data_IF_209335082533
#
_entry.id   IF_209335082533
#
_cell.length_a   1.000
_cell.length_b   1.000
_cell.length_c   1.000
_cell.angle_alpha   90.00
_cell.angle_beta   90.00
_cell.angle_gamma   90.00
#
_symmetry.space_group_name_H-M   'P 1'
#
loop_
_entity.id
_entity.type
_entity.pdbx_description
1 polymer ?
#
# COMPACT_ATOMS: atom_id res chain seq x y z
N UNK A 1 -9.93 -22.82 30.41
CA UNK A 1 -9.82 -22.70 29.13
C UNK A 1 -8.72 -21.67 28.16
N UNK A 2 -9.43 -20.63 28.58
CA UNK A 2 -8.51 -19.68 27.84
C UNK A 2 -6.96 -19.42 28.22
N UNK A 3 -7.06 -19.64 29.64
CA UNK A 3 -5.56 -19.45 30.55
C UNK A 3 -4.76 -20.88 29.99
N UNK A 4 -5.16 -21.99 29.66
CA UNK A 4 -4.82 -23.17 28.87
C UNK A 4 -4.19 -22.47 27.70
N UNK A 5 -5.03 -21.89 26.88
CA UNK A 5 -4.74 -21.82 25.36
C UNK A 5 -3.66 -20.49 25.65
N UNK A 6 -3.38 -19.59 25.92
CA UNK A 6 -2.40 -18.51 26.04
C UNK A 6 -1.00 -19.23 26.65
N UNK A 7 -1.14 -20.05 27.60
CA UNK A 7 -0.33 -21.06 27.87
C UNK A 7 1.17 -21.59 26.71
N UNK A 8 -0.06 -22.40 25.84
CA UNK A 8 0.43 -23.02 24.40
C UNK A 8 0.61 -22.11 23.63
N UNK A 9 -0.08 -20.82 23.54
CA UNK A 9 0.84 -20.39 22.63
C UNK A 9 2.03 -19.68 22.98
N UNK A 10 2.01 -19.37 24.37
CA UNK A 10 3.42 -19.13 24.82
C UNK A 10 4.23 -19.91 25.06
N UNK A 11 4.20 -21.22 25.11
CA UNK A 11 5.41 -22.19 24.82
C UNK A 11 5.62 -22.23 23.32
N UNK A 12 4.82 -21.88 22.70
CA UNK A 12 5.13 -22.54 21.07
C UNK A 12 5.75 -21.46 20.04
N UNK A 13 5.70 -19.88 21.23
CA UNK A 13 6.76 -18.98 20.70
C UNK A 13 7.56 -18.84 21.62
N UNK A 14 7.91 -19.42 22.70
CA UNK A 14 9.36 -19.71 23.34
C UNK A 14 9.92 -20.48 22.18
N UNK A 15 9.62 -21.93 21.78
CA UNK A 15 10.01 -23.16 21.31
C UNK A 15 10.70 -22.29 19.82
N UNK A 16 9.75 -21.31 18.84
CA UNK A 16 10.30 -20.98 17.65
C UNK A 16 11.23 -19.60 18.53
N UNK A 17 11.68 -18.95 19.30
CA UNK A 17 13.03 -18.03 19.67
C UNK A 17 13.85 -19.01 19.37
N UNK A 18 13.84 -20.39 20.79
CA UNK A 18 14.87 -21.14 20.37
C UNK A 18 15.46 -21.68 19.39
N UNK A 19 14.45 -21.61 18.07
CA UNK A 19 14.81 -22.64 17.10
C UNK A 19 15.44 -21.38 16.32
N UNK A 20 15.00 -20.16 15.78
CA UNK A 20 15.49 -19.01 15.41
C UNK A 20 16.98 -18.94 16.06
N UNK A 21 17.19 -19.17 17.09
CA UNK A 21 18.30 -18.59 17.82
C UNK A 21 19.71 -19.42 17.59
N UNK A 22 19.41 -21.20 16.96
CA UNK A 22 19.79 -22.15 16.54
C UNK A 22 20.32 -22.10 15.35
N UNK A 23 19.25 -21.75 14.56
CA UNK A 23 19.49 -21.25 12.64
C UNK A 23 20.55 -20.54 12.63
N UNK A 24 20.77 -19.29 13.67
CA UNK A 24 21.57 -17.94 13.41
C UNK A 24 23.14 -18.36 14.12
N UNK A 25 23.24 -19.23 15.13
CA UNK A 25 24.59 -20.16 15.76
C UNK A 25 24.63 -21.03 14.54
N UNK A 26 24.53 -21.68 13.23
CA UNK A 26 24.96 -22.69 12.82
C UNK A 26 25.45 -21.61 11.71
N UNK A 27 24.90 -20.64 10.88
CA UNK A 27 25.26 -19.86 10.23
C UNK A 27 26.60 -19.09 10.39
N UNK A 28 26.74 -18.72 11.56
CA UNK A 28 27.92 -17.86 11.98
C UNK A 28 28.93 -19.07 12.16
N UNK A 29 28.70 -20.19 12.52
CA UNK A 29 29.71 -20.94 12.27
C UNK A 29 30.20 -21.55 10.97
N UNK A 30 29.37 -21.68 9.70
CA UNK A 30 29.38 -22.05 8.50
C UNK A 30 30.57 -21.07 7.72
N UNK A 31 30.07 -19.76 8.05
CA UNK A 31 31.06 -18.21 7.69
C UNK A 31 32.28 -18.34 8.40
N UNK A 32 32.30 -19.11 9.59
CA UNK A 32 34.07 -18.90 9.84
C UNK A 32 34.62 -19.87 9.70
N UNK A 33 34.10 -21.00 8.78
CA UNK A 33 34.74 -22.45 8.38
C UNK A 33 35.23 -21.83 7.02
N UNK A 34 34.16 -21.53 6.49
CA UNK A 34 35.07 -20.94 4.97
C UNK A 34 36.17 -19.46 4.28
N UNK A 35 36.92 -19.59 5.26
CA UNK A 35 37.60 -18.50 5.26
C UNK A 35 38.94 -19.24 4.84
N UNK A 36 39.07 -19.52 3.48
CA UNK A 36 40.44 -19.71 2.86
C UNK A 36 40.71 -19.46 1.68
N UNK A 37 41.47 -18.51 1.39
CA UNK A 37 41.89 -18.04 -0.16
C UNK A 37 42.73 -19.16 -0.25
N UNK A 38 42.76 -19.46 -1.60
CA UNK A 38 44.16 -19.36 -2.35
C UNK A 38 44.12 -18.37 -3.68
N UNK A 39 45.31 -17.82 -3.75
CA UNK A 39 45.82 -17.11 -4.96
C UNK A 39 45.88 -16.78 -6.21
N UNK A 40 45.17 -15.81 -6.77
CA UNK A 40 45.85 -15.43 -8.33
C UNK A 40 46.74 -16.34 -8.90
N UNK A 41 46.63 -16.21 -10.19
CA UNK A 41 47.58 -16.51 -11.28
C UNK A 41 47.44 -15.89 -12.49
N UNK A 42 48.04 -15.22 -12.99
CA UNK A 42 48.16 -14.20 -14.44
C UNK A 42 48.15 -15.05 -15.30
N UNK A 43 48.48 -13.95 -16.54
CA UNK A 43 48.95 -14.55 -18.15
C UNK A 43 47.14 -14.71 -18.89
N UNK A 44 47.18 -14.13 -20.27
CA UNK A 44 47.98 -13.80 -21.20
C UNK A 44 46.92 -13.05 -22.00
N UNK A 45 47.22 -12.01 -23.17
CA UNK A 45 47.00 -12.08 -24.52
C UNK A 45 47.35 -12.81 -25.79
N UNK A 46 46.64 -12.73 -26.79
CA UNK A 46 47.22 -12.61 -28.41
C UNK A 46 45.73 -12.00 -28.76
N UNK A 47 46.38 -10.99 -29.56
CA UNK A 47 45.71 -9.66 -30.45
C UNK A 47 45.32 -10.78 -32.37
N UNK A 48 44.79 -10.08 -33.32
CA UNK A 48 44.40 -9.64 -35.05
C UNK A 48 43.39 -10.80 -35.17
N UNK A 49 43.06 -10.42 -36.35
CA UNK A 49 43.22 -9.21 -37.04
C UNK A 49 41.63 -8.46 -37.90
N UNK A 50 42.06 -7.28 -38.73
CA UNK A 50 41.30 -6.43 -39.68
C UNK A 50 40.84 -7.44 -40.54
N UNK A 51 39.23 -7.00 -40.60
CA UNK A 51 38.81 -7.25 -42.39
C UNK A 51 38.16 -5.83 -42.68
N UNK A 52 38.96 -5.02 -43.70
CA UNK A 52 38.26 -4.40 -44.69
C UNK A 52 37.27 -4.73 -45.27
N UNK A 53 36.24 -4.12 -45.39
CA UNK A 53 34.90 -3.96 -46.95
C UNK A 53 35.20 -2.29 -47.55
N UNK A 54 35.11 -2.08 -48.49
CA UNK A 54 34.99 -0.73 -49.40
C UNK A 54 33.32 -1.09 -49.77
N UNK A 55 32.97 0.15 -49.99
CA UNK A 55 32.57 -0.06 -51.27
C UNK A 55 30.78 0.93 -51.11
N UNK A 56 30.70 2.16 -51.67
CA UNK A 56 28.51 2.43 -52.21
C UNK A 56 28.70 3.79 -52.42
N UNK A 57 29.00 4.57 -53.01
CA UNK A 57 28.89 6.14 -53.26
C UNK A 57 27.14 5.66 -53.78
N UNK A 58 26.69 7.00 -53.39
CA UNK A 58 25.76 7.87 -54.52
C UNK A 58 25.11 9.62 -53.74
N UNK A 59 25.98 10.54 -54.69
CA UNK A 59 25.08 11.89 -54.59
C UNK A 59 23.56 11.96 -55.03
N UNK A 60 23.15 12.81 -54.39
CA UNK A 60 22.33 13.75 -54.58
C UNK A 60 22.19 14.99 -53.75
N UNK A 61 22.28 16.26 -53.60
CA UNK A 61 22.49 17.31 -54.14
C UNK A 61 21.51 18.57 -54.34
N UNK A 62 21.32 19.24 -53.59
CA UNK A 62 20.38 20.82 -53.52
C UNK A 62 20.86 21.74 -52.61
N UNK A 63 21.91 22.56 -52.24
CA UNK A 63 21.98 23.89 -52.97
C UNK A 63 20.30 24.62 -52.18
N UNK A 64 20.40 26.11 -51.83
CA UNK A 64 21.10 26.84 -50.98
C UNK A 64 20.15 27.70 -50.17
N UNK A 65 20.66 28.50 -48.86
CA UNK A 65 20.91 30.09 -48.96
C UNK A 65 21.47 30.34 -47.85
N UNK A 66 22.58 31.19 -48.01
CA UNK A 66 23.64 31.77 -46.86
C UNK A 66 23.12 33.20 -46.69
N UNK A 67 23.48 33.91 -45.69
CA UNK A 67 23.59 35.65 -45.00
C UNK A 67 22.86 35.26 -43.70
N UNK A 68 23.47 35.52 -42.95
CA UNK A 68 23.78 36.91 -42.45
C UNK A 68 24.66 36.56 -40.68
N UNK A 69 26.19 37.49 -40.94
CA UNK A 69 27.46 37.67 -40.28
C UNK A 69 26.89 38.53 -38.92
N UNK A 70 27.96 38.62 -38.63
CA UNK A 70 28.03 39.85 -37.40
C UNK A 70 27.71 39.68 -36.13
N UNK A 71 28.67 39.28 -35.29
CA UNK A 71 29.42 39.49 -34.62
C UNK A 71 28.75 40.92 -32.86
N UNK A 72 29.41 40.35 -31.93
CA UNK A 72 30.05 41.25 -31.26
C UNK A 72 30.74 40.29 -29.47
N UNK A 73 32.26 40.09 -30.13
CA UNK A 73 33.01 39.70 -28.83
C UNK A 73 32.47 40.67 -27.58
N UNK A 74 32.76 39.89 -25.99
CA UNK A 74 33.69 40.14 -25.24
C UNK A 74 32.65 40.12 -23.79
N UNK A 75 33.16 38.85 -22.75
CA UNK A 75 33.79 39.21 -21.61
C UNK A 75 34.04 38.20 -21.24
N UNK A 76 35.33 37.42 -21.45
CA UNK A 76 35.91 36.59 -20.23
C UNK A 76 36.78 37.59 -19.26
N UNK A 77 36.18 37.26 -17.97
CA UNK A 77 36.40 37.42 -16.81
C UNK A 77 37.12 36.21 -16.07
N UNK A 78 38.36 36.28 -16.10
CA UNK A 78 39.25 35.25 -15.59
C UNK A 78 39.43 36.00 -14.06
N UNK A 79 38.68 34.93 -12.84
CA UNK A 79 39.17 35.44 -11.36
C UNK A 79 39.84 34.13 -10.86
N UNK A 80 40.84 33.95 -10.78
CA UNK A 80 41.55 33.32 -9.93
C UNK A 80 41.50 33.23 -8.54
N UNK A 81 40.22 32.35 -7.95
CA UNK A 81 41.11 31.98 -6.23
C UNK A 81 41.07 30.73 -6.35
N UNK A 82 42.26 30.50 -5.73
CA UNK A 82 42.50 29.09 -5.19
C UNK A 82 42.16 29.61 -3.25
N UNK A 83 41.25 28.73 -2.64
CA UNK A 83 40.81 28.10 -2.02
C UNK A 83 40.12 27.05 -2.03
N UNK A 84 40.91 25.67 -1.85
CA UNK A 84 40.59 24.34 -1.73
C UNK A 84 39.77 24.18 -0.08
N UNK A 85 38.82 24.55 0.25
CA UNK A 85 37.94 23.94 1.56
C UNK A 85 37.57 22.68 0.95
N UNK A 86 37.57 21.96 1.17
CA UNK A 86 37.20 20.60 1.01
C UNK A 86 35.83 20.24 2.36
N UNK A 87 34.64 21.04 1.94
CA UNK A 87 33.78 20.58 2.72
C UNK A 87 33.33 19.25 2.16
N UNK A 88 33.67 18.22 3.11
CA UNK A 88 32.75 17.22 3.51
C UNK A 88 31.29 16.90 3.17
N UNK A 89 30.74 16.75 2.02
CA UNK A 89 29.52 17.08 2.04
C UNK A 89 29.12 15.79 3.70
N UNK A 90 28.08 16.64 4.63
CA UNK A 90 27.75 15.55 5.26
C UNK A 90 26.64 15.04 4.59
N UNK A 91 26.53 13.76 4.19
CA UNK A 91 26.05 13.05 3.59
C UNK A 91 24.72 12.47 3.83
N UNK A 92 24.00 13.05 5.04
CA UNK A 92 22.69 12.93 5.49
C UNK A 92 21.65 13.60 5.60
N UNK A 93 21.54 14.69 5.10
CA UNK A 93 20.76 15.70 4.66
C UNK A 93 19.94 15.85 3.67
N UNK A 94 20.84 15.33 2.10
CA UNK A 94 20.52 15.42 0.89
C UNK A 94 19.62 14.16 0.50
N UNK A 95 20.00 13.10 1.36
CA UNK A 95 19.33 11.56 0.87
C UNK A 95 17.66 11.58 1.84
N UNK A 96 17.24 12.72 2.22
CA UNK A 96 15.83 12.64 2.72
C UNK A 96 14.39 12.91 1.18
N UNK A 97 14.81 13.08 0.16
CA UNK A 97 14.21 13.70 -0.74
C UNK A 97 13.87 12.82 -2.09
N UNK A 98 14.27 11.98 -2.26
CA UNK A 98 14.15 10.82 -3.26
C UNK A 98 12.32 10.06 -3.53
N UNK A 99 11.86 9.73 -2.50
CA UNK A 99 10.46 9.70 -2.67
C UNK A 99 10.43 8.03 -2.52
N UNK A 100 11.68 7.48 -2.34
CA UNK A 100 11.63 6.20 -2.16
C UNK A 100 11.70 5.61 -1.00
N UNK A 101 11.36 4.12 -0.18
CA UNK A 101 11.73 3.74 0.99
C UNK A 101 12.17 2.72 0.48
N UNK A 102 14.16 2.61 1.51
CA UNK A 102 14.33 1.48 1.07
C UNK A 102 13.99 0.38 2.42
N UNK A 103 14.43 -0.61 1.71
CA UNK A 103 14.34 -2.09 2.57
C UNK A 103 15.78 -2.39 2.78
N UNK A 104 16.60 -3.18 3.76
CA UNK A 104 17.87 -3.53 3.95
C UNK A 104 17.17 -4.95 4.30
N UNK A 105 17.48 -6.06 3.23
CA UNK A 105 17.74 -7.47 3.58
C UNK A 105 18.54 -7.75 3.43
N UNK A 106 19.45 -8.16 4.77
CA UNK A 106 20.58 -8.79 4.60
C UNK A 106 21.56 -7.61 3.78
N UNK A 107 22.34 -8.05 2.49
CA UNK A 107 22.98 -7.30 2.02
C UNK A 107 22.56 -6.66 0.70
N UNK A 108 21.28 -7.09 0.47
CA UNK A 108 20.65 -6.66 -0.88
C UNK A 108 19.66 -5.47 -0.01
N UNK A 109 19.93 -4.25 -0.88
CA UNK A 109 18.79 -3.02 -0.48
C UNK A 109 17.76 -2.72 -1.86
N UNK A 110 16.65 -2.97 -1.40
CA UNK A 110 15.14 -2.87 -2.25
C UNK A 110 15.07 -1.63 -2.25
N UNK A 111 14.59 -0.67 -3.02
CA UNK A 111 13.91 0.72 -3.27
C UNK A 111 13.06 0.54 -3.82
N UNK A 112 11.91 0.96 -2.96
CA UNK A 112 10.37 1.22 -3.98
C UNK A 112 9.95 2.24 -3.22
N UNK A 113 9.38 2.84 -4.88
CA UNK A 113 8.41 4.03 -4.79
C UNK A 113 7.61 3.92 -3.33
N UNK A 114 7.54 4.95 -2.53
CA UNK A 114 6.14 4.94 -1.35
C UNK A 114 5.38 4.99 -1.28
N UNK A 115 4.32 5.16 -2.66
CA UNK A 115 3.37 4.65 -3.60
C UNK A 115 2.68 3.16 -3.27
N UNK A 116 4.12 2.60 -3.81
CA UNK A 116 4.08 1.18 -4.16
C UNK A 116 4.47 -0.02 -2.61
N UNK A 117 4.85 0.64 -1.72
CA UNK A 117 4.65 -0.29 -0.67
C UNK A 117 3.35 -0.52 -0.09
N UNK A 118 1.91 -0.46 0.05
CA UNK A 118 1.13 -1.11 -0.10
C UNK A 118 0.81 -2.56 -0.96
N UNK A 119 1.56 -2.38 -2.13
CA UNK A 119 1.27 -4.28 -3.07
C UNK A 119 2.44 -4.73 -2.20
N UNK A 120 3.27 -4.81 -1.38
CA UNK A 120 4.20 -5.60 -0.42
C UNK A 120 2.60 -6.42 0.30
N UNK A 121 1.51 -5.59 1.19
CA UNK A 121 0.70 -5.60 1.71
C UNK A 121 0.12 -6.69 0.95
N UNK A 122 -0.28 -6.54 -0.23
CA UNK A 122 -1.17 -7.27 -1.09
C UNK A 122 -0.33 -8.73 -0.76
N UNK A 123 0.47 -8.91 -1.15
CA UNK A 123 1.07 -10.03 -1.63
C UNK A 123 1.53 -10.35 -0.32
N UNK A 124 1.61 -10.12 1.05
CA UNK A 124 1.78 -11.15 2.21
C UNK A 124 0.76 -11.71 2.39
N UNK A 125 -0.61 -11.04 2.39
CA UNK A 125 -1.53 -10.84 2.90
C UNK A 125 -2.08 -12.50 1.33
N UNK A 126 -1.77 -12.41 0.56
CA UNK A 126 -2.45 -13.24 -0.64
C UNK A 126 -1.52 -14.21 -0.42
N UNK A 127 -0.26 -14.60 0.42
CA UNK A 127 0.22 -15.86 0.66
C UNK A 127 -0.31 -16.49 1.74
N UNK A 128 -0.34 -15.57 2.85
CA UNK A 128 -1.17 -15.61 3.99
C UNK A 128 -2.25 -16.71 3.72
N UNK A 129 -3.37 -16.25 2.61
CA UNK A 129 -4.45 -16.61 2.19
C UNK A 129 -4.29 -17.83 1.20
N UNK A 130 -3.02 -17.80 0.76
CA UNK A 130 -3.15 -18.71 0.31
C UNK A 130 -2.85 -20.92 1.01
N UNK A 131 -1.82 -19.93 2.42
CA UNK A 131 -1.25 -20.98 2.83
C UNK A 131 -1.85 -21.48 3.96
N UNK A 132 -2.89 -20.40 4.12
CA UNK A 132 -4.68 -20.82 5.07
C UNK A 132 -5.46 -22.37 4.86
N UNK A 133 -5.31 -22.01 3.53
CA UNK A 133 -6.43 -23.20 2.53
C UNK A 133 -5.57 -24.58 2.63
N UNK A 134 -4.32 -24.31 1.83
CA UNK A 134 -3.82 -25.49 2.06
C UNK A 134 -3.55 -26.27 3.75
N UNK A 135 -3.29 -25.45 4.59
CA UNK A 135 -3.48 -25.96 6.24
C UNK A 135 -4.30 -26.45 6.15
N UNK A 136 -5.51 -26.46 5.65
CA UNK A 136 -6.85 -26.68 6.35
C UNK A 136 -7.27 -28.14 5.85
N UNK A 137 -6.64 -28.63 4.64
CA UNK A 137 -7.09 -30.03 3.63
C UNK A 137 -8.11 -30.15 3.40
N UNK A 138 -8.96 -29.06 3.06
CA UNK A 138 -10.74 -29.59 2.86
C UNK A 138 -10.27 -28.48 1.35
N UNK A 139 -9.35 -28.66 0.43
CA UNK A 139 -8.73 -27.84 -0.96
C UNK A 139 -9.78 -28.08 -1.37
N UNK A 140 -10.60 -29.34 -1.76
CA UNK A 140 -11.57 -29.80 -2.66
C UNK A 140 -12.87 -29.54 -2.43
N UNK A 141 -12.97 -28.69 -1.44
CA UNK A 141 -14.61 -28.22 -0.83
C UNK A 141 -14.82 -26.89 -1.93
N UNK A 142 -15.43 -27.11 -2.36
CA UNK A 142 -16.04 -26.04 -3.76
C UNK A 142 -16.00 -24.76 -2.70
N UNK A 143 -15.73 -24.45 -1.61
CA UNK A 143 -15.81 -22.85 -0.67
C UNK A 143 -14.68 -21.87 -0.96
N UNK A 144 -13.40 -23.00 -1.10
CA UNK A 144 -12.13 -22.73 -0.91
C UNK A 144 -11.52 -22.11 -2.22
N UNK A 145 -11.89 -22.58 -3.31
CA UNK A 145 -11.74 -22.44 -4.91
C UNK A 145 -11.53 -21.31 -5.12
N UNK A 146 -12.59 -20.13 -4.44
CA UNK A 146 -12.75 -18.56 -4.29
C UNK A 146 -11.66 -18.21 -4.10
N UNK A 147 -11.20 -18.97 -2.52
CA UNK A 147 -10.11 -17.97 -2.39
C UNK A 147 -8.62 -18.28 -3.23
N UNK A 148 -8.40 -19.36 -3.29
CA UNK A 148 -7.43 -19.85 -4.20
C UNK A 148 -7.23 -18.79 -5.16
N UNK A 149 -8.11 -18.89 -6.24
CA UNK A 149 -8.36 -17.97 -6.98
C UNK A 149 -8.25 -16.36 -6.51
N UNK A 150 -8.85 -16.08 -5.46
CA UNK A 150 -8.35 -14.59 -5.22
C UNK A 150 -7.22 -14.30 -4.85
N UNK A 151 -6.02 -15.05 -3.98
CA UNK A 151 -5.17 -15.00 -3.67
C UNK A 151 -4.34 -14.71 -4.76
N UNK A 152 -4.58 -16.00 -5.81
CA UNK A 152 -3.69 -15.88 -6.91
C UNK A 152 -3.38 -14.42 -7.67
N UNK A 153 -4.72 -14.05 -8.24
CA UNK A 153 -5.01 -12.89 -8.74
C UNK A 153 -4.83 -12.06 -8.06
N UNK A 154 -4.55 -11.04 -6.61
CA UNK A 154 -4.54 -10.49 -6.35
C UNK A 154 -2.81 -10.93 -5.73
N UNK A 155 -2.18 -11.74 -5.41
CA UNK A 155 -0.76 -11.86 -5.71
C UNK A 155 -0.12 -11.25 -6.57
N UNK A 156 -0.70 -11.87 -7.95
CA UNK A 156 0.27 -11.61 -9.59
C UNK A 156 -0.67 -10.22 -10.32
N UNK A 157 -1.60 -9.77 -9.63
CA UNK A 157 -1.95 -8.14 -9.82
C UNK A 157 -1.02 -7.35 -9.45
N UNK A 158 -0.57 -7.56 -7.71
CA UNK A 158 0.26 -6.64 -7.09
C UNK A 158 1.76 -6.37 -7.48
N UNK A 159 2.13 -7.71 -8.11
CA UNK A 159 3.50 -8.04 -8.92
C UNK A 159 3.56 -7.49 -10.16
N UNK A 160 2.53 -7.78 -10.80
CA UNK A 160 2.37 -6.59 -12.35
C UNK A 160 2.72 -5.17 -11.64
N UNK A 161 1.59 -4.87 -10.90
CA UNK A 161 1.01 -3.31 -10.24
C UNK A 161 2.95 -2.90 -9.87
N UNK A 162 3.34 -3.51 -9.35
CA UNK A 162 4.97 -3.26 -9.02
C UNK A 162 5.89 -2.77 -10.46
N UNK A 163 5.99 -3.73 -11.13
CA UNK A 163 6.86 -3.35 -12.35
C UNK A 163 6.18 -2.56 -13.28
N UNK A 164 4.87 -2.63 -13.50
CA UNK A 164 4.48 -1.33 -14.33
C UNK A 164 4.52 0.00 -13.95
N UNK A 165 4.45 1.17 -14.64
CA UNK A 165 4.88 2.21 -14.15
C UNK A 165 3.58 3.04 -13.97
N UNK A 166 3.37 3.65 -12.68
CA UNK A 166 2.26 4.44 -11.27
C UNK A 166 1.24 4.21 -12.02
N UNK A 167 1.52 5.24 -13.36
CA UNK A 167 -0.06 5.77 -14.08
C UNK A 167 -0.37 4.72 -14.62
N UNK A 168 0.06 3.67 -15.12
CA UNK A 168 -0.60 2.55 -15.99
C UNK A 168 -1.11 1.43 -14.98
N UNK A 169 -0.75 1.23 -13.92
CA UNK A 169 -0.78 0.42 -13.07
C UNK A 169 -2.18 0.40 -12.39
N UNK A 170 -2.41 1.95 -12.36
CA UNK A 170 -3.97 2.41 -12.01
C UNK A 170 -5.21 1.62 -11.72
N UNK A 171 -5.77 0.84 -13.46
CA UNK A 171 -6.71 0.55 -13.22
C UNK A 171 -6.38 -0.90 -12.76
N UNK A 172 -5.17 -2.00 -12.87
CA UNK A 172 -5.16 -3.38 -12.21
C UNK A 172 -5.50 -3.27 -11.01
N UNK A 173 -4.86 -1.78 -9.97
CA UNK A 173 -4.84 -1.70 -8.59
C UNK A 173 -6.23 -1.88 -7.89
N UNK A 174 -6.98 -1.12 -8.84
CA UNK A 174 -8.32 -0.68 -8.72
C UNK A 174 -9.56 -2.01 -8.89
N UNK A 175 -8.97 -2.80 -9.80
CA UNK A 175 -9.31 -4.13 -9.81
C UNK A 175 -9.24 -5.40 -9.42
N UNK A 176 -8.31 -5.38 -8.23
CA UNK A 176 -7.87 -6.15 -7.90
C UNK A 176 -8.04 -5.54 -6.46
N UNK A 177 -8.87 -4.29 -5.81
CA UNK A 177 -9.21 -3.94 -4.67
C UNK A 177 -10.67 -4.29 -4.82
N UNK A 178 -10.97 -4.16 -5.67
CA UNK A 178 -12.65 -4.39 -5.79
C UNK A 178 -13.03 -5.96 -5.53
N UNK A 179 -12.40 -6.36 -6.43
CA UNK A 179 -12.02 -8.07 -5.87
C UNK A 179 -11.53 -8.73 -5.18
N UNK A 180 -10.75 -8.16 -4.40
CA UNK A 180 -10.21 -8.29 -2.83
C UNK A 180 -11.32 -8.01 -1.43
N UNK A 181 -11.62 -6.98 -2.09
CA UNK A 181 -12.67 -6.43 -1.27
C UNK A 181 -13.96 -7.09 -0.94
N UNK A 182 -14.78 -7.58 -2.48
CA UNK A 182 -15.98 -8.27 -2.95
C UNK A 182 -15.72 -9.74 -1.58
N UNK A 183 -14.29 -10.19 -2.52
CA UNK A 183 -13.73 -11.44 -2.11
C UNK A 183 -13.61 -11.61 -0.17
N UNK A 184 -12.58 -10.38 0.32
CA UNK A 184 -13.33 -10.89 1.56
C UNK A 184 -14.54 -10.82 2.36
N UNK A 185 -15.72 -10.17 1.80
CA UNK A 185 -17.27 -10.33 2.03
C UNK A 185 -18.14 -11.41 2.06
N UNK A 186 -16.97 -12.30 0.66
CA UNK A 186 -17.64 -13.55 0.38
C UNK A 186 -17.23 -14.10 0.92
N UNK A 187 -15.99 -14.29 1.39
CA UNK A 187 -14.72 -15.55 1.87
C UNK A 187 -15.01 -15.64 3.60
N UNK A 188 -15.65 -14.72 4.10
CA UNK A 188 -15.65 -14.17 5.51
C UNK A 188 -17.20 -14.37 5.84
N UNK A 189 -18.17 -14.55 4.76
CA UNK A 189 -19.73 -14.56 5.42
C UNK A 189 -19.92 -16.04 5.85
N UNK A 190 -21.12 -15.93 6.26
CA UNK A 190 -21.01 -17.58 7.02
C UNK A 190 -21.40 -18.55 6.22
N UNK A 191 -21.44 -18.72 4.93
CA UNK A 191 -21.37 -19.58 3.83
C UNK A 191 -19.96 -19.91 2.92
N UNK A 192 -18.99 -18.91 3.48
CA UNK A 192 -17.99 -19.18 2.96
C UNK A 192 -17.14 -19.82 3.77
N UNK A 193 -15.51 -19.93 3.32
CA UNK A 193 -14.33 -21.06 3.57
C UNK A 193 -13.67 -20.45 5.11
N UNK A 194 -13.89 -19.49 5.38
CA UNK A 194 -13.50 -18.76 6.46
C UNK A 194 -14.66 -18.23 7.36
N UNK A 195 -15.51 -18.82 7.67
CA UNK A 195 -16.95 -18.35 8.76
C UNK A 195 -16.30 -18.11 10.28
N UNK A 196 -15.25 -18.64 10.42
CA UNK A 196 -14.59 -18.75 11.83
C UNK A 196 -13.04 -17.53 12.10
N UNK A 197 -12.69 -17.00 12.92
CA UNK A 197 -11.72 -16.34 12.97
C UNK A 197 -10.31 -16.94 13.02
N UNK A 198 -9.57 -16.73 12.06
CA UNK A 198 -8.28 -17.69 11.50
C UNK A 198 -7.53 -16.72 10.25
N UNK A 199 -6.42 -17.77 10.52
CA UNK A 199 -5.46 -16.73 9.70
C UNK A 199 -6.04 -16.50 7.94
N UNK A 200 -6.71 -17.21 7.35
CA UNK A 200 -7.75 -16.97 5.82
C UNK A 200 -8.49 -15.78 6.59
N UNK A 201 -9.51 -15.80 7.48
CA UNK A 201 -10.45 -14.77 8.00
C UNK A 201 -9.59 -13.64 7.59
N UNK A 202 -8.65 -13.51 8.87
CA UNK A 202 -7.43 -12.26 8.60
C UNK A 202 -6.79 -12.11 7.42
N UNK A 203 -6.55 -12.72 6.79
CA UNK A 203 -5.60 -12.24 5.44
C UNK A 203 -6.36 -12.07 4.37
N UNK A 204 -7.57 -12.31 4.38
CA UNK A 204 -8.86 -11.59 3.58
C UNK A 204 -9.25 -10.51 3.57
N UNK A 205 -9.36 -10.28 5.13
CA UNK A 205 -9.32 -8.56 5.10
C UNK A 205 -8.13 -7.53 5.19
N UNK A 206 -7.06 -8.25 5.68
CA UNK A 206 -5.83 -7.24 5.23
C UNK A 206 -5.82 -7.03 3.69
N UNK A 207 -6.19 -8.24 3.00
CA UNK A 207 -6.12 -8.16 1.22
C UNK A 207 -6.62 -7.00 1.02
N UNK A 208 -8.01 -7.17 1.49
CA UNK A 208 -9.19 -5.77 1.20
C UNK A 208 -8.35 -4.43 1.73
N UNK A 209 -7.92 -4.33 3.12
CA UNK A 209 -7.22 -2.98 3.21
C UNK A 209 -6.17 -2.69 2.34
N UNK A 210 -4.76 -3.29 2.51
CA UNK A 210 -3.70 -2.97 1.76
C UNK A 210 -4.26 -2.85 0.32
N UNK A 211 -5.17 -3.29 -0.20
CA UNK A 211 -5.56 -2.86 -1.80
C UNK A 211 -5.86 -1.84 -2.33
N UNK A 212 -7.12 -1.60 -0.65
CA UNK A 212 -7.56 -0.21 -0.88
C UNK A 212 -6.88 0.60 -0.68
N UNK A 213 -5.50 0.55 0.19
CA UNK A 213 -4.41 1.64 0.39
C UNK A 213 -3.89 1.66 -1.25
N UNK A 214 -3.55 0.38 -1.88
CA UNK A 214 -2.56 0.60 -2.93
C UNK A 214 -3.53 1.10 -4.13
N UNK A 215 -4.71 1.34 -3.92
CA UNK A 215 -5.20 1.64 -5.44
C UNK A 215 -5.20 2.91 -5.48
N UNK A 216 -4.98 4.14 -4.13
CA UNK A 216 -4.50 5.78 -4.31
C UNK A 216 -3.30 5.82 -5.58
N UNK A 217 -3.76 6.67 -6.15
CA UNK A 217 -2.98 7.07 -7.39
C UNK A 217 -1.91 7.81 -7.07
N UNK A 218 -0.72 7.65 -7.14
CA UNK A 218 0.30 8.30 -6.86
C UNK A 218 0.62 10.55 -7.05
N UNK A 219 0.89 10.85 -6.22
CA UNK A 219 1.18 12.09 -6.30
C UNK A 219 0.20 13.18 -5.93
N UNK A 220 -1.14 12.58 -5.88
CA UNK A 220 -2.11 13.23 -6.05
C UNK A 220 -3.10 13.15 -4.88
N UNK A 221 -2.36 14.02 -4.03
CA UNK A 221 -3.56 13.85 -2.78
C UNK A 221 -5.24 13.95 -3.22
N UNK A 222 -5.53 14.95 -4.48
CA UNK A 222 -7.06 15.15 -4.69
C UNK A 222 -7.69 13.95 -5.09
N UNK A 223 -6.75 12.71 -5.45
CA UNK A 223 -7.34 11.68 -5.80
C UNK A 223 -7.40 10.98 -5.09
N UNK A 224 -6.41 10.28 -4.43
CA UNK A 224 -6.16 10.08 -2.84
C UNK A 224 -7.32 10.52 -1.47
N UNK A 225 -7.89 11.76 -1.41
CA UNK A 225 -8.88 11.75 -1.07
C UNK A 225 -10.33 11.15 -1.45
N UNK A 226 -10.21 11.32 -2.70
CA UNK A 226 -11.55 10.17 -3.49
C UNK A 226 -11.66 9.16 -3.46
N UNK A 227 -10.79 8.42 -3.15
CA UNK A 227 -10.67 7.51 -3.07
C UNK A 227 -10.69 6.46 -1.39
N UNK A 228 -10.19 7.40 -0.51
CA UNK A 228 -10.64 7.21 1.07
C UNK A 228 -11.95 7.42 1.18
N UNK A 229 -12.38 8.87 0.46
CA UNK A 229 -13.88 9.13 0.27
C UNK A 229 -14.86 7.88 0.05
N UNK A 230 -14.48 7.22 -1.41
CA UNK A 230 -15.31 5.99 -2.05
C UNK A 230 -15.07 4.92 -0.80
N UNK A 231 -13.93 4.32 -0.22
CA UNK A 231 -13.90 3.37 0.61
C UNK A 231 -14.89 3.62 1.77
N UNK A 232 -14.64 5.01 2.62
CA UNK A 232 -15.55 4.95 3.90
C UNK A 232 -17.38 4.65 3.60
N UNK A 233 -17.64 4.95 2.16
CA UNK A 233 -18.70 4.47 1.52
C UNK A 233 -19.18 2.89 1.32
N UNK A 234 -18.30 2.38 0.57
CA UNK A 234 -18.78 1.02 0.56
C UNK A 234 -18.16 0.15 1.79
N UNK A 235 -17.60 0.69 3.20
CA UNK A 235 -17.36 0.38 4.42
C UNK A 235 -18.49 0.53 4.79
N UNK A 236 -19.09 1.62 4.73
CA UNK A 236 -20.48 2.31 5.38
C UNK A 236 -21.67 1.51 5.05
N UNK A 237 -21.84 0.85 3.64
CA UNK A 237 -22.83 0.17 3.19
C UNK A 237 -22.50 -1.28 3.60
N UNK A 238 -21.57 -1.98 3.53
CA UNK A 238 -21.33 -3.55 4.38
C UNK A 238 -21.50 -3.91 5.59
N UNK A 239 -21.42 -2.33 6.22
CA UNK A 239 -21.48 -2.31 7.72
C UNK A 239 -23.27 -2.74 7.66
N UNK A 240 -24.18 -1.41 7.19
CA UNK A 240 -25.83 -0.89 7.39
C UNK A 240 -26.12 -2.76 6.75
N UNK A 241 -25.43 -3.26 5.56
CA UNK A 241 -25.89 -4.76 5.37
C UNK A 241 -26.00 -5.60 6.16
N UNK A 242 -24.39 -5.32 7.11
CA UNK A 242 -24.53 -6.93 8.21
C UNK A 242 -25.50 -6.41 9.36
N UNK A 243 -25.57 -4.87 9.54
CA UNK A 243 -26.80 -4.76 10.51
C UNK A 243 -27.90 -5.15 10.21
N UNK A 244 -28.34 -5.45 9.21
CA UNK A 244 -29.64 -6.40 9.02
C UNK A 244 -30.19 -7.33 9.63
N UNK A 245 -29.87 -8.25 9.72
CA UNK A 245 -30.05 -9.54 10.08
C UNK A 245 -30.68 -9.05 11.94
N UNK A 246 -29.88 -8.54 12.27
CA UNK A 246 -29.68 -7.75 13.91
C UNK A 246 -31.29 -6.54 13.84
N UNK A 247 -31.49 -6.48 13.09
CA UNK A 247 -32.71 -5.25 12.78
C UNK A 247 -33.96 -6.31 12.86
N UNK A 248 -33.59 -7.04 11.43
CA UNK A 248 -34.69 -7.92 11.51
C UNK A 248 -35.39 -9.11 12.64
N UNK A 249 -34.21 -9.81 13.24
CA UNK A 249 -34.49 -10.40 14.20
C UNK A 249 -34.91 -10.18 15.91
N UNK A 250 -35.16 -8.65 15.76
CA UNK A 250 -35.17 -8.04 17.35
C UNK A 250 -34.13 -8.25 18.28
N UNK A 251 -32.49 -7.52 17.74
CA UNK A 251 -31.38 -7.97 18.40
C UNK A 251 -31.68 -7.60 20.06
N UNK A 252 -31.16 -7.86 20.71
CA UNK A 252 -31.20 -7.51 22.66
C UNK A 252 -30.32 -6.14 22.38
N UNK A 253 -29.74 -6.05 21.66
CA UNK A 253 -28.53 -5.08 21.29
C UNK A 253 -28.93 -3.95 20.43
N UNK A 254 -30.52 -3.73 20.83
CA UNK A 254 -31.15 -2.28 20.13
C UNK A 254 -30.79 -1.48 20.07
N UNK A 255 -30.11 -0.83 21.15
CA UNK A 255 -29.12 0.95 21.52
C UNK A 255 -27.94 1.12 20.65
N UNK A 256 -27.32 0.14 20.78
CA UNK A 256 -26.24 -0.22 20.10
C UNK A 256 -26.75 -0.22 18.08
N UNK A 257 -27.13 -1.19 17.71
CA UNK A 257 -27.61 -1.40 16.52
C UNK A 257 -28.02 0.10 16.08
N UNK A 258 -29.08 0.96 17.07
CA UNK A 258 -29.66 2.22 16.41
C UNK A 258 -28.40 2.84 16.29
N UNK A 259 -27.57 2.92 17.20
CA UNK A 259 -26.13 3.93 17.13
C UNK A 259 -25.12 3.72 15.70
N UNK A 260 -25.01 2.41 15.63
CA UNK A 260 -24.35 1.73 14.94
C UNK A 260 -25.20 2.12 13.21
N UNK A 261 -26.27 2.08 13.00
CA UNK A 261 -26.81 2.06 11.93
C UNK A 261 -26.82 3.96 11.67
N UNK A 262 -27.16 4.83 12.80
CA UNK A 262 -27.43 5.78 12.97
C UNK A 262 -26.44 6.98 12.18
N UNK A 263 -25.08 6.15 12.82
CA UNK A 263 -22.90 6.31 12.51
C UNK A 263 -22.97 6.37 10.97
N UNK A 264 -23.22 4.90 10.73
CA UNK A 264 -22.73 4.71 8.96
C UNK A 264 -23.70 5.34 8.26
N UNK A 265 -25.30 5.24 8.50
CA UNK A 265 -26.06 6.15 7.43
C UNK A 265 -25.67 7.84 7.65
N UNK A 266 -25.52 8.26 8.27
CA UNK A 266 -24.40 9.85 9.06
C UNK A 266 -23.13 9.86 7.69
N UNK A 267 -22.20 9.25 8.33
CA UNK A 267 -21.02 8.84 7.49
C UNK A 267 -20.99 8.50 6.19
N UNK A 268 -22.12 7.84 5.82
CA UNK A 268 -22.00 7.77 4.23
C UNK A 268 -22.57 8.50 3.73
N UNK A 269 -23.61 9.25 3.83
CA UNK A 269 -24.51 10.68 3.42
C UNK A 269 -23.41 11.62 2.81
N UNK A 270 -22.68 11.69 4.44
CA UNK A 270 -21.76 12.99 4.41
C UNK A 270 -20.45 12.80 2.84
N UNK A 271 -20.10 11.36 3.39
CA UNK A 271 -18.91 10.60 2.11
C UNK A 271 -19.79 11.32 0.54
N UNK A 272 -20.99 10.49 0.75
CA UNK A 272 -21.79 10.76 -0.80
C UNK A 272 -21.53 12.17 -1.38
N UNK A 273 -22.17 13.04 -0.52
CA UNK A 273 -21.93 14.43 -0.47
C UNK A 273 -21.11 15.42 -0.60
N UNK A 274 -19.94 14.50 0.28
CA UNK A 274 -18.04 15.10 -0.30
C UNK A 274 -17.91 14.62 -1.65
N UNK A 275 -18.28 13.64 -2.00
CA UNK A 275 -17.86 12.91 -3.50
C UNK A 275 -18.72 13.25 -4.01
N UNK A 276 -19.76 13.75 -4.39
CA UNK A 276 -20.47 14.24 -5.65
C UNK A 276 -19.79 16.04 -5.87
N UNK A 277 -20.12 16.57 -4.28
CA UNK A 277 -18.95 17.82 -4.33
C UNK A 277 -17.63 17.75 -5.07
N UNK A 278 -16.73 16.65 -4.45
CA UNK A 278 -15.56 16.69 -5.64
C UNK A 278 -15.70 16.55 -7.05
N UNK A 279 -16.50 15.80 -7.84
CA UNK A 279 -16.82 15.36 -8.73
C UNK A 279 -17.27 16.75 -9.44
N UNK A 280 -18.33 17.66 -8.83
CA UNK A 280 -18.70 19.34 -9.95
C UNK A 280 -17.83 20.44 -9.53
N UNK A 281 -16.92 19.95 -8.70
CA UNK A 281 -15.54 20.95 -8.12
C UNK A 281 -14.22 20.51 -8.97
N UNK A 282 -14.44 19.35 -9.54
CA UNK A 282 -12.85 18.52 -9.98
C UNK A 282 -11.73 19.79 -10.65
N UNK A 283 -12.80 20.75 -11.44
CA UNK A 283 -11.21 21.79 -11.90
C UNK A 283 -11.09 23.12 -10.93
N UNK A 284 -12.12 23.17 -10.13
CA UNK A 284 -12.12 24.35 -9.01
C UNK A 284 -10.84 23.78 -8.19
N UNK A 285 -9.69 24.67 -7.82
CA UNK A 285 -9.01 24.82 -6.69
C UNK A 285 -9.63 25.83 -5.75
N UNK A 286 -10.41 25.10 -5.20
CA UNK A 286 -11.80 25.60 -3.95
C UNK A 286 -10.62 25.51 -2.86
N UNK A 287 -10.46 26.76 -1.77
CA UNK A 287 -9.78 26.44 -0.87
C UNK A 287 -10.47 25.95 0.02
N UNK A 288 -10.63 24.86 0.38
CA UNK A 288 -11.18 23.86 1.75
C UNK A 288 -10.89 25.02 2.93
N UNK A 289 -12.47 25.43 3.56
CA UNK A 289 -12.49 25.80 4.84
C UNK A 289 -11.86 25.15 6.19
N UNK A 290 -11.55 25.43 6.98
CA UNK A 290 -10.95 25.06 8.33
C UNK A 290 -12.29 23.72 8.82
N UNK A 291 -13.32 23.99 8.47
CA UNK A 291 -14.17 23.07 9.26
C UNK A 291 -14.27 21.33 8.37
N UNK A 292 -13.36 21.23 7.09
CA UNK A 292 -13.36 19.82 6.92
C UNK A 292 -12.67 18.78 7.33
N UNK A 293 -11.50 19.47 7.85
CA UNK A 293 -10.37 18.26 8.99
C UNK A 293 -10.79 18.33 10.41
N UNK A 294 -11.92 19.40 10.58
CA UNK A 294 -12.29 19.05 12.24
C UNK A 294 -13.39 17.65 12.25
N UNK A 295 -14.67 18.11 10.79
CA UNK A 295 -15.12 17.46 10.57
C UNK A 295 -14.82 16.01 10.59
N UNK A 296 -13.87 15.89 9.54
CA UNK A 296 -13.70 14.15 9.41
C UNK A 296 -12.77 13.77 10.56
N UNK A 297 -12.14 14.57 11.30
CA UNK A 297 -11.14 14.02 12.92
C UNK A 297 -12.76 13.24 13.62
N UNK A 298 -13.66 14.34 13.72
CA UNK A 298 -15.03 14.05 14.21
C UNK A 298 -15.64 12.82 14.19
N UNK A 299 -15.42 12.50 12.66
CA UNK A 299 -16.26 11.05 12.08
C UNK A 299 -15.48 9.96 12.29
N UNK A 300 -14.13 10.42 11.95
CA UNK A 300 -13.16 9.57 12.63
C UNK A 300 -13.07 8.89 14.22
N UNK A 301 -13.17 9.71 14.84
CA UNK A 301 -13.56 9.46 16.64
C UNK A 301 -15.08 8.90 16.64
N UNK A 302 -16.26 9.58 15.74
CA UNK A 302 -17.03 8.49 16.04
C UNK A 302 -17.25 6.97 15.47
N UNK A 303 -15.88 6.55 14.69
CA UNK A 303 -16.25 5.55 14.19
C UNK A 303 -15.36 4.84 15.42
N UNK A 304 -14.66 4.97 15.98
CA UNK A 304 -13.77 4.40 17.09
C UNK A 304 -14.30 3.75 17.81
N UNK A 305 -15.07 5.00 18.58
CA UNK A 305 -16.62 4.63 19.21
C UNK A 305 -17.45 3.99 19.08
N UNK A 306 -18.12 3.41 17.99
CA UNK A 306 -19.07 2.58 17.21
C UNK A 306 -18.32 1.74 17.00
N UNK A 307 -17.28 1.41 16.69
CA UNK A 307 -16.60 -0.05 16.39
C UNK A 307 -16.35 -0.54 18.07
N UNK A 308 -15.55 -0.30 18.77
CA UNK A 308 -15.56 -0.56 20.28
C UNK A 308 -17.17 -0.73 20.72
N UNK A 309 -17.82 -0.16 20.34
CA UNK A 309 -19.30 -0.40 20.89
C UNK A 309 -19.46 -2.11 20.42
N UNK A 310 -19.64 -1.69 19.28
CA UNK A 310 -20.68 -3.08 18.38
C UNK A 310 -19.89 -4.64 18.30
N UNK A 311 -18.33 -4.19 18.45
CA UNK A 311 -17.68 -5.13 18.74
C UNK A 311 -17.36 -6.00 20.22
N UNK A 312 -17.31 -5.04 21.35
CA UNK A 312 -16.58 -5.69 22.70
C UNK A 312 -18.21 -5.74 23.41
N UNK A 313 -19.38 -4.41 23.14
CA UNK A 313 -20.56 -5.35 23.53
C UNK A 313 -21.85 -5.81 22.77
N UNK A 314 -21.51 -5.58 21.34
CA UNK A 314 -22.37 -6.02 20.40
C UNK A 314 -23.03 -5.57 19.24
N UNK A 315 -24.13 -5.83 18.08
CA UNK A 315 -23.84 -7.23 18.07
C UNK A 315 -22.41 -7.79 17.37
N UNK A 316 -21.58 -7.51 16.91
CA UNK A 316 -20.79 -8.27 16.29
C UNK A 316 -19.56 -8.45 17.38
N UNK A 317 -20.27 -9.11 18.71
CA UNK A 317 -19.07 -9.72 19.46
C UNK A 317 -18.24 -10.91 18.88
N UNK A 318 -19.08 -11.83 17.89
CA UNK A 318 -18.10 -12.56 17.29
C UNK A 318 -17.71 -12.02 15.60
N UNK A 319 -16.49 -12.47 15.59
CA UNK A 319 -15.67 -11.77 13.89
C UNK A 319 -17.07 -12.49 13.20
N UNK A 320 -17.53 -11.14 12.04
CA UNK A 320 -17.91 -11.30 10.94
C UNK A 320 -18.09 -10.26 10.20
N UNK A 321 -18.34 -10.40 8.70
CA UNK A 321 -18.50 -8.95 8.13
C UNK A 321 -18.71 -7.78 8.83
N UNK A 322 -19.84 -7.72 9.68
CA UNK A 322 -19.79 -6.26 10.63
C UNK A 322 -18.57 -6.22 11.03
N UNK A 323 -18.13 -7.23 11.89
CA UNK A 323 -16.91 -6.70 12.49
C UNK A 323 -16.25 -6.31 12.16
N UNK A 324 -15.12 -6.41 11.21
CA UNK A 324 -14.73 -6.18 10.06
C UNK A 324 -14.53 -4.90 9.41
N UNK A 325 -15.97 -4.39 8.93
CA UNK A 325 -16.29 -3.61 8.12
C UNK A 325 -16.51 -2.21 8.82
N UNK A 326 -16.38 -2.31 10.16
CA UNK A 326 -16.79 -1.41 11.33
C UNK A 326 -14.90 -1.04 11.82
N UNK A 327 -14.19 -1.76 11.99
CA UNK A 327 -12.64 -1.28 11.99
C UNK A 327 -12.54 -0.91 10.42
N UNK A 328 -12.59 -1.39 9.70
CA UNK A 328 -12.17 -1.06 8.40
C UNK A 328 -12.87 0.21 8.56
N UNK A 329 -13.63 1.05 8.51
CA UNK A 329 -14.62 2.26 8.52
C UNK A 329 -13.62 3.27 9.29
N UNK A 330 -13.16 2.45 10.80
CA UNK A 330 -12.25 3.31 11.36
C UNK A 330 -10.98 3.61 10.50
N UNK A 331 -10.28 2.71 9.51
CA UNK A 331 -8.87 2.86 8.91
C UNK A 331 -9.20 4.28 8.21
N UNK A 332 -10.56 3.76 7.18
CA UNK A 332 -10.43 4.96 6.00
C UNK A 332 -11.15 6.13 6.92
N UNK A 333 -11.80 6.31 7.79
CA UNK A 333 -12.09 8.19 8.74
C UNK A 333 -10.67 8.78 9.16
N UNK A 334 -9.79 7.81 9.67
CA UNK A 334 -8.52 8.32 10.24
C UNK A 334 -8.38 9.10 9.26
N UNK A 335 -7.68 7.44 8.17
CA UNK A 335 -6.66 7.59 6.66
C UNK A 335 -7.25 9.37 6.16
N UNK A 336 -8.79 9.42 6.32
CA UNK A 336 -9.21 10.32 5.37
C UNK A 336 -9.11 12.18 6.39
N UNK A 337 -9.40 11.67 7.82
CA UNK A 337 -8.54 13.11 8.73
C UNK A 337 -7.19 13.14 8.51
N UNK A 338 -6.54 12.34 8.53
CA UNK A 338 -4.80 12.70 8.29
C UNK A 338 -4.67 13.24 6.94
N UNK A 339 -5.26 12.87 6.26
CA UNK A 339 -5.12 13.43 4.69
C UNK A 339 -5.41 15.01 4.52
N UNK A 340 -6.31 15.06 5.32
CA UNK A 340 -7.17 16.48 5.30
C UNK A 340 -5.93 17.55 6.03
N UNK A 341 -5.79 16.91 6.70
CA UNK A 341 -5.01 17.57 7.65
C UNK A 341 -3.07 18.16 7.16
N UNK A 342 -3.32 17.18 6.31
CA UNK A 342 -1.97 16.76 5.45
C UNK A 342 -1.93 18.22 4.28
N UNK A 343 -3.10 17.91 3.34
CA UNK A 343 -3.50 18.96 2.82
C UNK A 343 -3.08 20.35 3.03
N UNK A 344 -3.74 20.90 4.52
CA UNK A 344 -3.80 22.15 4.78
C UNK A 344 -2.44 22.64 5.23
N UNK A 345 -1.90 21.90 5.91
CA UNK A 345 -0.33 22.22 5.74
C UNK A 345 0.60 22.65 4.69
N UNK A 346 0.03 21.92 3.71
CA UNK A 346 1.30 22.05 2.51
C UNK A 346 -0.01 23.40 1.88
N UNK A 347 -0.92 23.66 2.10
CA UNK A 347 -1.35 25.10 1.32
C UNK A 347 -1.34 26.26 2.47
N UNK A 348 -1.15 25.95 3.64
CA UNK A 348 -0.18 26.96 4.60
C UNK A 348 1.12 27.99 4.04
N UNK A 349 1.87 26.82 3.18
CA UNK A 349 3.08 26.80 2.97
C UNK A 349 3.19 27.85 1.52
N UNK A 350 2.49 27.49 1.28
CA UNK A 350 1.97 27.99 -0.69
C UNK A 350 1.58 29.28 -0.42
N UNK A 351 1.50 29.54 0.72
CA UNK A 351 0.60 31.05 0.66
C UNK A 351 1.62 32.23 1.44
N UNK A 352 2.85 31.54 1.75
CA UNK A 352 3.95 32.26 2.91
C UNK A 352 4.90 32.44 2.19
N UNK A 353 5.05 31.83 0.46
CA UNK A 353 5.84 32.34 -0.75
C UNK A 353 5.22 33.43 -1.89
#
# INVERSE_FOLDING_TARGET
>A
QIKEQIIQILFHLRSFEKLNRFQHSNKMSEALLSGSKPLRKMSSQPALPKEDVETGEKRTGEEIDAENEMEVVKNEVITDRDETYTAVPTSADNVANDGKRRITIGEYEISLPKEKFPLLGVMACSILLHLSIFIDNEIYVSKYRYGIILSAIAFFGAMVSIVVPSKQAIPLTYFVYILTYAGACITTHETGPFNEPGNGYFASWGLAVCSAIAADPPGSLQRTHFNTTLNMIASGLVFIISLLPEIIYDSDFKVEVYVAISTSGFSTVVASVILLLNCCTWNTRTKRSCSASIFLTFVAFLWIVTAGMVTMRGPFTNTGNGYFSAWFSVVMSVKAAVLEWRRRVLDGKNNDV
#
